data_IF_162201471784
#
_entry.id   IF_162201471784
#
_cell.length_a   1.000
_cell.length_b   1.000
_cell.length_c   1.000
_cell.angle_alpha   90.00
_cell.angle_beta   90.00
_cell.angle_gamma   90.00
#
_symmetry.space_group_name_H-M   'P 1'
#
loop_
_entity.id
_entity.type
_entity.pdbx_description
1 polymer ?
#
# COMPACT_ATOMS: atom_id res chain seq x y z
N UNK A 1 36.49 24.95 -29.78
CA UNK A 1 35.25 24.73 -29.42
C UNK A 1 34.99 25.43 -27.74
N UNK A 2 33.86 26.33 -27.54
CA UNK A 2 33.41 26.36 -26.12
C UNK A 2 32.65 25.52 -25.28
N UNK A 3 33.12 25.07 -24.24
CA UNK A 3 32.55 23.69 -23.76
C UNK A 3 31.15 23.97 -23.18
N UNK A 4 30.58 22.43 -23.30
CA UNK A 4 28.75 22.84 -23.05
C UNK A 4 28.78 22.36 -21.81
N UNK A 5 27.56 24.00 -21.79
CA UNK A 5 27.28 24.28 -20.16
C UNK A 5 25.91 23.56 -20.01
N UNK A 6 26.03 22.40 -18.83
CA UNK A 6 24.92 21.85 -18.69
C UNK A 6 24.75 22.03 -16.83
N UNK A 7 23.46 22.73 -16.99
CA UNK A 7 22.78 23.03 -15.34
C UNK A 7 21.94 21.99 -14.74
N UNK A 8 22.28 21.98 -13.69
CA UNK A 8 21.63 21.09 -12.62
C UNK A 8 21.42 21.45 -11.63
N UNK A 9 19.43 21.11 -10.98
CA UNK A 9 19.42 21.16 -9.86
C UNK A 9 18.22 20.09 -9.06
N UNK A 10 19.12 20.01 -7.87
CA UNK A 10 18.88 18.93 -6.77
C UNK A 10 19.36 17.57 -7.00
N UNK A 11 18.91 16.39 -6.71
CA UNK A 11 19.60 15.06 -6.87
C UNK A 11 18.47 14.66 -6.32
N UNK A 12 18.13 13.39 -7.35
CA UNK A 12 17.18 12.23 -7.10
C UNK A 12 18.10 11.15 -7.79
N UNK A 13 18.11 9.74 -6.95
CA UNK A 13 18.94 8.69 -7.54
C UNK A 13 17.70 8.00 -8.01
N UNK A 14 17.90 7.05 -8.94
CA UNK A 14 19.68 7.16 -9.61
C UNK A 14 19.29 7.82 -11.25
N UNK A 15 18.66 8.73 -11.31
CA UNK A 15 18.59 9.79 -12.26
C UNK A 15 19.38 10.56 -12.48
N UNK A 16 19.87 11.49 -11.59
CA UNK A 16 20.79 11.88 -11.24
C UNK A 16 20.80 12.20 -9.90
N UNK A 17 22.70 12.37 -9.30
CA UNK A 17 22.71 12.73 -7.96
C UNK A 17 24.01 12.76 -7.64
N UNK A 18 24.69 14.01 -7.05
CA UNK A 18 25.69 13.40 -6.34
C UNK A 18 26.25 12.21 -5.66
N UNK A 19 27.13 11.79 -6.09
CA UNK A 19 28.38 10.74 -5.02
C UNK A 19 28.62 11.11 -3.65
N UNK A 20 29.27 10.30 -3.00
CA UNK A 20 30.30 10.73 -1.63
C UNK A 20 30.73 11.75 -1.95
N UNK A 21 31.58 11.14 -2.86
CA UNK A 21 32.68 12.20 -3.45
C UNK A 21 32.20 13.59 -4.03
N UNK A 22 31.00 13.92 -3.79
CA UNK A 22 30.94 14.89 -4.80
C UNK A 22 30.37 15.01 -6.40
N UNK A 23 30.98 13.99 -7.05
CA UNK A 23 31.02 14.29 -8.23
C UNK A 23 29.28 13.32 -9.02
N UNK A 24 28.91 14.50 -9.62
CA UNK A 24 27.56 13.77 -10.64
C UNK A 24 27.79 12.89 -11.13
N UNK A 25 26.77 11.79 -10.42
CA UNK A 25 26.58 10.35 -11.56
C UNK A 25 24.93 10.41 -11.89
N UNK A 26 24.44 9.26 -12.33
CA UNK A 26 23.09 8.96 -12.84
C UNK A 26 22.91 8.62 -14.05
N UNK A 27 21.80 8.11 -14.64
CA UNK A 27 20.95 7.93 -16.13
C UNK A 27 21.30 9.13 -16.40
N UNK A 28 20.65 9.64 -16.67
CA UNK A 28 20.67 11.11 -17.13
C UNK A 28 21.93 11.59 -17.64
N UNK A 29 22.59 11.52 -16.77
CA UNK A 29 24.13 12.03 -16.72
C UNK A 29 25.02 11.43 -18.04
N UNK A 30 24.81 10.10 -17.72
CA UNK A 30 25.15 8.90 -18.72
C UNK A 30 25.19 8.94 -20.25
N UNK A 31 23.32 9.84 -20.50
CA UNK A 31 22.62 9.94 -21.37
C UNK A 31 23.40 10.96 -22.22
N UNK A 32 23.99 12.16 -21.52
CA UNK A 32 24.49 13.36 -21.78
C UNK A 32 25.84 13.46 -22.27
N UNK A 33 26.28 12.34 -21.61
CA UNK A 33 27.96 12.11 -21.92
C UNK A 33 28.27 11.31 -23.30
N UNK A 34 26.87 10.66 -23.41
CA UNK A 34 27.29 9.62 -24.67
C UNK A 34 26.72 10.50 -25.89
N UNK A 35 25.92 11.37 -25.54
CA UNK A 35 25.34 12.66 -26.77
C UNK A 35 26.30 13.70 -26.78
N UNK A 36 27.21 14.01 -26.34
CA UNK A 36 28.28 14.78 -26.16
C UNK A 36 29.61 14.23 -26.26
N UNK A 37 29.79 12.98 -26.45
CA UNK A 37 31.21 12.60 -26.72
C UNK A 37 31.67 13.13 -28.37
N UNK A 38 32.94 13.95 -27.41
CA UNK A 38 33.91 14.36 -28.33
C UNK A 38 33.95 16.22 -28.00
N UNK A 39 32.81 16.50 -27.36
CA UNK A 39 32.66 17.85 -26.70
C UNK A 39 33.28 17.52 -25.37
N UNK A 40 33.97 19.21 -24.73
CA UNK A 40 33.95 19.65 -23.59
C UNK A 40 32.84 19.45 -22.92
N UNK A 41 32.78 19.26 -21.55
CA UNK A 41 31.26 19.32 -20.80
C UNK A 41 31.32 20.21 -19.68
N UNK A 42 30.89 21.04 -18.94
CA UNK A 42 31.03 21.73 -18.06
C UNK A 42 29.91 21.39 -17.23
N UNK A 43 29.75 21.41 -16.43
CA UNK A 43 28.69 20.82 -15.21
C UNK A 43 28.62 21.77 -14.60
N UNK A 44 27.47 22.10 -13.98
CA UNK A 44 27.12 23.39 -13.19
C UNK A 44 25.58 23.23 -12.45
N UNK A 45 25.97 23.19 -10.85
CA UNK A 45 25.25 23.26 -9.94
C UNK A 45 24.13 24.43 -9.65
N UNK A 46 23.22 24.55 -10.09
CA UNK A 46 22.05 25.78 -9.90
C UNK A 46 21.31 25.76 -8.43
N UNK A 47 20.72 26.83 -8.19
CA UNK A 47 19.89 26.62 -7.05
C UNK A 47 18.47 26.69 -7.14
N UNK A 48 17.78 27.08 -8.51
CA UNK A 48 16.79 27.20 -9.33
C UNK A 48 16.57 27.15 -10.38
N UNK A 49 15.52 26.09 -11.10
CA UNK A 49 15.42 25.52 -12.11
C UNK A 49 14.91 26.60 -13.26
N UNK A 50 13.61 27.27 -12.27
CA UNK A 50 12.59 28.68 -13.13
C UNK A 50 11.68 28.04 -13.11
N UNK A 51 11.14 29.02 -13.25
CA UNK A 51 9.59 29.53 -12.58
C UNK A 51 8.57 28.77 -13.57
N UNK A 52 7.52 28.39 -12.53
CA UNK A 52 6.13 27.79 -13.25
C UNK A 52 5.68 28.65 -14.88
N UNK A 53 5.56 29.48 -14.88
CA UNK A 53 4.94 30.72 -16.06
C UNK A 53 6.21 31.55 -16.00
N UNK A 54 6.49 31.94 -17.48
CA UNK A 54 7.58 33.33 -17.58
C UNK A 54 6.73 35.27 -16.91
N UNK A 55 7.68 35.79 -16.51
CA UNK A 55 6.99 36.73 -16.28
C UNK A 55 5.89 37.61 -17.13
N UNK A 56 6.18 38.76 -16.81
CA UNK A 56 4.95 39.58 -18.34
C UNK A 56 6.08 39.56 -19.23
N UNK A 57 7.28 40.19 -19.17
CA UNK A 57 7.80 39.99 -20.59
C UNK A 57 8.36 38.66 -21.05
N UNK A 58 7.98 37.49 -20.89
CA UNK A 58 7.70 36.65 -21.59
C UNK A 58 9.39 35.71 -21.10
N UNK A 59 10.10 36.25 -20.01
CA UNK A 59 11.10 35.45 -19.38
C UNK A 59 10.87 34.61 -18.61
N UNK A 60 11.41 33.62 -18.29
CA UNK A 60 11.75 33.08 -17.41
C UNK A 60 12.81 32.70 -16.19
N UNK A 61 13.33 32.68 -15.22
CA UNK A 61 13.96 33.02 -14.11
C UNK A 61 15.14 31.48 -13.99
N UNK A 62 16.16 31.48 -13.30
CA UNK A 62 16.62 30.83 -12.84
C UNK A 62 17.46 29.65 -14.47
N UNK A 63 17.78 28.43 -14.55
CA UNK A 63 18.39 27.81 -15.69
C UNK A 63 17.45 27.92 -16.61
N UNK A 64 16.20 28.50 -16.84
CA UNK A 64 15.12 28.28 -18.34
C UNK A 64 15.83 29.69 -17.99
N UNK A 65 15.58 30.89 -17.52
CA UNK A 65 16.17 32.09 -17.69
C UNK A 65 17.56 32.30 -18.82
N UNK A 66 18.32 31.72 -17.90
CA UNK A 66 19.88 31.55 -18.34
C UNK A 66 20.00 30.69 -20.13
N UNK A 67 18.89 29.59 -19.89
CA UNK A 67 18.72 29.42 -21.43
C UNK A 67 18.68 30.16 -22.45
N UNK A 68 17.02 30.68 -22.13
CA UNK A 68 16.74 31.99 -22.67
C UNK A 68 18.06 33.23 -23.38
N UNK A 69 18.73 33.08 -22.24
CA UNK A 69 19.66 34.29 -22.13
C UNK A 69 20.93 33.62 -23.26
N UNK A 70 21.07 32.30 -23.63
CA UNK A 70 22.29 31.93 -24.01
C UNK A 70 23.29 31.79 -23.18
N UNK A 71 23.23 32.28 -21.74
CA UNK A 71 24.52 31.58 -20.66
C UNK A 71 24.30 30.43 -20.45
N UNK A 72 23.50 29.38 -20.52
CA UNK A 72 23.44 27.99 -19.94
C UNK A 72 22.55 27.15 -21.76
N UNK A 73 23.38 25.75 -21.78
CA UNK A 73 23.52 25.00 -23.30
C UNK A 73 22.09 24.02 -22.97
N UNK A 74 22.48 23.87 -21.93
CA UNK A 74 21.17 22.68 -21.29
C UNK A 74 20.83 22.50 -19.75
N UNK A 75 19.82 22.36 -19.35
CA UNK A 75 19.39 22.12 -17.92
C UNK A 75 18.69 20.60 -18.07
N UNK A 76 19.00 19.96 -16.67
CA UNK A 76 18.84 18.95 -16.50
C UNK A 76 18.63 19.44 -14.84
N UNK A 77 16.84 18.92 -14.96
CA UNK A 77 16.01 18.76 -13.85
C UNK A 77 16.06 17.43 -13.25
N UNK A 78 15.98 17.15 -12.10
CA UNK A 78 15.78 15.93 -11.33
C UNK A 78 13.82 15.90 -11.29
N UNK A 79 13.33 17.04 -11.18
CA UNK A 79 11.52 16.80 -10.54
C UNK A 79 10.83 17.47 -11.69
N UNK A 80 10.70 18.21 -12.15
CA UNK A 80 9.25 18.77 -12.81
C UNK A 80 9.51 19.48 -14.54
N UNK A 81 10.20 18.17 -15.29
CA UNK A 81 10.41 18.51 -16.54
C UNK A 81 8.74 17.98 -17.22
N UNK A 82 7.94 18.96 -16.79
CA UNK A 82 6.68 18.76 -17.45
C UNK A 82 6.15 19.35 -18.99
N UNK A 83 6.01 19.01 -19.81
CA UNK A 83 5.69 19.31 -21.06
C UNK A 83 4.92 20.68 -21.01
N UNK A 84 5.24 21.72 -21.48
CA UNK A 84 4.56 23.04 -21.16
C UNK A 84 4.56 24.11 -22.20
N UNK A 85 3.56 24.79 -22.50
CA UNK A 85 3.80 25.88 -23.75
C UNK A 85 4.01 26.73 -23.85
N UNK A 86 4.16 27.71 -22.77
CA UNK A 86 5.11 28.69 -22.56
C UNK A 86 6.90 28.34 -22.31
N UNK A 87 7.04 26.98 -21.89
CA UNK A 87 8.88 27.17 -21.97
C UNK A 87 8.91 26.04 -23.36
N UNK A 88 7.67 25.41 -24.14
CA UNK A 88 8.25 24.84 -25.55
C UNK A 88 8.36 25.89 -26.67
N UNK A 89 7.32 27.35 -26.75
CA UNK A 89 7.40 28.68 -27.25
C UNK A 89 9.19 29.24 -27.21
N UNK A 90 9.97 28.97 -26.42
CA UNK A 90 11.09 29.47 -26.14
C UNK A 90 12.34 29.15 -25.92
N UNK A 91 12.35 27.50 -25.91
CA UNK A 91 12.93 26.53 -25.72
C UNK A 91 12.87 25.44 -26.38
N UNK A 92 14.26 24.67 -26.67
CA UNK A 92 14.51 23.03 -27.52
C UNK A 92 13.38 22.26 -26.28
N UNK A 93 13.07 20.95 -26.98
CA UNK A 93 12.79 20.03 -25.90
C UNK A 93 13.20 18.92 -26.50
N UNK A 94 13.29 17.55 -25.73
CA UNK A 94 13.83 15.84 -25.72
C UNK A 94 12.36 15.41 -26.22
N UNK A 95 12.33 14.47 -26.69
CA UNK A 95 11.50 13.10 -26.41
C UNK A 95 11.21 12.75 -25.13
N UNK A 96 10.16 12.38 -24.87
CA UNK A 96 9.88 11.96 -23.37
C UNK A 96 10.89 11.07 -23.11
N UNK A 97 11.64 11.21 -21.94
CA UNK A 97 12.57 10.19 -21.49
C UNK A 97 12.20 9.94 -20.32
N UNK A 98 11.12 10.29 -19.91
CA UNK A 98 10.77 9.23 -18.34
C UNK A 98 8.85 9.62 -18.22
N UNK A 99 7.95 8.94 -17.64
CA UNK A 99 7.12 9.24 -16.95
C UNK A 99 7.71 9.04 -15.40
N UNK A 100 6.76 9.98 -14.64
CA UNK A 100 6.78 10.46 -13.33
C UNK A 100 5.46 11.07 -12.93
N UNK A 101 5.47 10.09 -11.79
CA UNK A 101 4.09 10.70 -10.97
C UNK A 101 4.09 11.43 -9.54
N UNK A 102 4.00 12.52 -9.70
CA UNK A 102 4.04 13.10 -8.28
C UNK A 102 2.87 12.72 -7.29
N UNK A 103 2.75 12.43 -6.05
CA UNK A 103 1.46 11.95 -5.17
C UNK A 103 1.76 11.80 -4.07
N UNK A 104 1.18 11.68 -2.93
CA UNK A 104 0.77 11.58 -1.61
C UNK A 104 1.01 9.94 -1.49
N UNK A 105 1.87 9.53 -0.91
CA UNK A 105 1.90 7.28 -0.30
C UNK A 105 1.64 7.72 1.02
N UNK A 106 1.26 6.93 1.28
CA UNK A 106 1.29 6.47 3.11
C UNK A 106 1.62 5.05 3.09
N UNK A 107 2.12 4.56 4.27
CA UNK A 107 2.09 3.45 4.72
C UNK A 107 1.30 2.66 4.13
N UNK A 108 1.27 1.21 3.06
CA UNK A 108 0.09 0.33 3.56
C UNK A 108 -0.52 -0.26 4.54
N UNK A 109 -1.29 0.15 5.25
CA UNK A 109 -1.78 -0.57 6.46
C UNK A 109 -2.22 -1.88 5.71
N UNK A 110 -1.54 -2.95 5.69
CA UNK A 110 -2.18 -4.30 5.77
C UNK A 110 -2.65 -4.64 6.74
N UNK A 111 -3.84 -4.69 7.13
CA UNK A 111 -4.86 -5.33 7.87
C UNK A 111 -5.38 -6.49 8.08
N UNK A 112 -5.24 -7.23 9.10
CA UNK A 112 -5.37 -9.18 8.82
C UNK A 112 -7.09 -8.99 9.89
N UNK A 113 -7.93 -9.57 9.51
CA UNK A 113 -8.89 -9.32 10.65
C UNK A 113 -8.85 -10.95 11.25
N UNK A 114 -8.71 -11.02 12.65
CA UNK A 114 -8.44 -12.27 13.27
C UNK A 114 -9.90 -13.26 13.15
N UNK A 115 -10.73 -12.63 12.68
CA UNK A 115 -12.12 -13.62 12.48
C UNK A 115 -11.48 -14.36 11.00
N UNK A 116 -11.04 -14.20 10.44
CA UNK A 116 -10.76 -15.04 9.06
C UNK A 116 -10.23 -16.15 9.73
N UNK A 117 -9.56 -16.33 10.40
CA UNK A 117 -9.19 -17.61 11.07
C UNK A 117 -10.04 -18.51 11.54
N UNK A 118 -10.73 -17.91 12.10
CA UNK A 118 -11.90 -18.95 12.65
C UNK A 118 -13.11 -19.45 11.84
N UNK A 119 -13.05 -18.48 10.50
CA UNK A 119 -13.99 -18.16 9.96
C UNK A 119 -13.62 -17.83 8.51
N UNK A 120 -13.16 -18.69 7.97
CA UNK A 120 -12.35 -18.41 6.34
C UNK A 120 -13.75 -17.76 5.33
N UNK A 121 -14.99 -18.17 5.76
CA UNK A 121 -16.33 -17.69 5.04
C UNK A 121 -16.89 -16.58 5.34
N UNK A 122 -17.86 -16.77 4.03
CA UNK A 122 -18.86 -15.67 4.80
C UNK A 122 -19.74 -15.69 5.79
N UNK A 123 -20.66 -14.48 6.48
CA UNK A 123 -21.41 -14.57 7.68
C UNK A 123 -22.54 -15.54 6.95
N UNK A 124 -23.12 -15.31 5.79
CA UNK A 124 -24.31 -15.69 5.11
C UNK A 124 -23.59 -17.13 4.74
N UNK A 125 -22.51 -18.03 4.61
CA UNK A 125 -21.94 -19.19 4.47
C UNK A 125 -21.74 -19.89 5.57
N UNK A 126 -21.21 -19.60 6.39
CA UNK A 126 -21.51 -19.93 8.07
C UNK A 126 -22.80 -20.05 8.13
N UNK A 127 -23.71 -19.47 8.36
CA UNK A 127 -25.14 -19.59 8.54
C UNK A 127 -25.33 -20.76 7.67
N UNK A 128 -24.92 -21.13 6.68
CA UNK A 128 -25.72 -21.92 6.12
C UNK A 128 -25.41 -23.54 6.62
N UNK A 129 -23.72 -23.44 6.71
CA UNK A 129 -23.05 -24.30 7.34
C UNK A 129 -23.37 -24.93 8.99
N UNK A 130 -24.02 -23.48 9.67
CA UNK A 130 -24.11 -24.20 11.09
C UNK A 130 -26.03 -24.73 11.34
N UNK A 131 -26.72 -24.11 10.47
CA UNK A 131 -27.86 -24.14 10.00
C UNK A 131 -28.36 -25.93 9.89
N UNK A 132 -27.43 -26.53 8.67
CA UNK A 132 -27.26 -27.64 7.99
C UNK A 132 -26.40 -28.68 9.06
N UNK A 133 -25.69 -28.36 10.12
CA UNK A 133 -25.13 -29.24 11.49
C UNK A 133 -26.78 -29.44 12.29
N UNK A 134 -26.96 -27.95 12.76
CA UNK A 134 -28.91 -27.94 13.47
C UNK A 134 -29.39 -29.43 12.64
N UNK A 135 -29.24 -28.91 11.74
CA UNK A 135 -30.69 -30.00 10.80
C UNK A 135 -30.40 -31.66 11.34
N UNK A 136 -28.96 -31.61 10.63
CA UNK A 136 -28.73 -33.49 10.81
C UNK A 136 -28.78 -33.98 12.27
N UNK A 137 -28.17 -33.02 13.26
CA UNK A 137 -28.54 -33.28 14.59
C UNK A 137 -30.51 -33.57 15.00
N UNK A 138 -31.09 -32.47 14.69
CA UNK A 138 -32.39 -32.67 14.58
C UNK A 138 -33.05 -33.69 14.24
N UNK A 139 -32.45 -34.07 12.82
CA UNK A 139 -33.10 -35.14 12.19
C UNK A 139 -32.10 -37.20 12.79
N UNK A 140 -31.06 -36.43 13.47
CA UNK A 140 -30.90 -37.93 13.73
C UNK A 140 -31.55 -38.29 14.85
N UNK A 141 -31.68 -36.93 15.91
CA UNK A 141 -32.66 -37.14 16.90
C UNK A 141 -33.85 -37.66 16.94
N UNK A 142 -35.08 -37.11 15.90
CA UNK A 142 -35.96 -37.65 15.41
C UNK A 142 -36.06 -39.07 14.87
N UNK A 143 -34.91 -39.43 14.30
CA UNK A 143 -34.66 -41.12 13.77
C UNK A 143 -34.37 -42.04 15.02
N UNK A 144 -33.77 -41.16 15.90
CA UNK A 144 -33.66 -42.18 17.22
C UNK A 144 -35.38 -42.20 17.87
N UNK A 145 -35.96 -40.50 18.34
CA UNK A 145 -37.16 -41.11 19.04
C UNK A 145 -38.12 -41.77 18.19
N UNK A 146 -37.96 -41.83 16.60
CA UNK A 146 -38.70 -42.66 15.90
C UNK A 146 -38.70 -44.15 16.10
N UNK A 147 -37.40 -44.59 16.03
CA UNK A 147 -36.92 -45.72 16.41
C UNK A 147 -37.44 -46.60 17.50
N UNK A 148 -37.39 -45.69 18.48
CA UNK A 148 -37.53 -45.95 20.07
C UNK A 148 -39.39 -46.02 20.10
N UNK A 149 -39.92 -45.59 19.90
CA UNK A 149 -41.93 -45.10 19.77
C UNK A 149 -41.65 -46.44 18.96
N UNK A 150 -41.76 -46.57 17.38
CA UNK A 150 -41.77 -47.58 16.78
C UNK A 150 -41.35 -49.20 16.50
N UNK A 151 -40.18 -49.22 17.08
CA UNK A 151 -39.69 -50.10 16.86
C UNK A 151 -39.47 -51.28 17.77
N UNK A 152 -40.64 -51.20 18.39
CA UNK A 152 -40.66 -52.33 19.27
C UNK A 152 -42.17 -53.34 18.51
N UNK A 153 -42.69 -53.04 17.51
CA UNK A 153 -43.52 -54.42 16.40
C UNK A 153 -42.73 -55.20 15.40
N UNK A 154 -42.27 -56.47 15.99
CA UNK A 154 -41.93 -57.09 15.37
C UNK A 154 -42.32 -57.19 14.04
N UNK A 155 -42.23 -56.97 12.61
CA UNK A 155 -42.71 -57.07 11.45
C UNK A 155 -42.38 -56.19 10.06
N UNK A 156 -41.76 -56.69 9.31
CA UNK A 156 -41.43 -56.01 8.51
C UNK A 156 -40.71 -54.68 7.53
N UNK A 157 -39.94 -53.90 8.33
CA UNK A 157 -39.30 -53.02 7.91
C UNK A 157 -37.97 -53.58 8.23
N UNK A 158 -37.38 -54.78 7.51
CA UNK A 158 -35.69 -55.20 8.01
C UNK A 158 -34.63 -54.36 7.10
N UNK A 159 -34.83 -53.02 6.81
CA UNK A 159 -33.83 -52.64 6.52
C UNK A 159 -32.71 -52.32 7.93
N UNK A 160 -32.02 -53.32 8.65
CA UNK A 160 -31.56 -53.07 9.66
C UNK A 160 -31.71 -51.83 10.37
N UNK A 161 -31.73 -51.65 11.74
CA UNK A 161 -31.50 -50.10 12.16
C UNK A 161 -29.82 -49.70 12.30
N UNK A 162 -29.31 -50.91 12.21
CA UNK A 162 -27.93 -50.93 12.08
C UNK A 162 -27.54 -50.41 10.86
N UNK A 163 -27.89 -51.13 10.01
CA UNK A 163 -27.50 -50.31 8.37
C UNK A 163 -27.66 -48.40 8.01
N UNK A 164 -29.17 -48.50 8.55
CA UNK A 164 -29.72 -47.19 8.39
C UNK A 164 -28.64 -45.89 9.63
N UNK A 165 -28.31 -46.09 10.57
CA UNK A 165 -27.98 -45.79 11.75
C UNK A 165 -26.12 -45.85 11.21
N UNK A 166 -25.38 -46.56 10.24
CA UNK A 166 -24.75 -46.89 9.67
C UNK A 166 -24.38 -45.74 8.51
N UNK A 167 -25.31 -45.62 7.50
CA UNK A 167 -25.40 -44.48 6.37
C UNK A 167 -25.31 -43.33 6.66
N UNK A 168 -26.54 -43.03 7.90
CA UNK A 168 -26.18 -42.02 8.63
C UNK A 168 -24.62 -41.34 8.99
N UNK A 169 -24.04 -42.40 9.86
CA UNK A 169 -23.28 -41.79 10.49
C UNK A 169 -21.74 -42.34 9.14
N UNK A 170 -21.90 -42.60 8.49
CA UNK A 170 -21.20 -42.16 6.95
C UNK A 170 -21.24 -40.69 6.49
N UNK A 171 -23.05 -40.41 5.92
CA UNK A 171 -23.18 -39.43 5.51
C UNK A 171 -22.43 -38.02 6.31
N UNK A 172 -22.85 -38.24 7.61
CA UNK A 172 -22.26 -37.20 7.97
C UNK A 172 -20.70 -36.76 8.46
N UNK A 173 -19.89 -37.97 8.38
CA UNK A 173 -18.22 -38.08 8.70
C UNK A 173 -18.19 -37.56 7.33
N UNK A 174 -18.79 -38.03 6.26
CA UNK A 174 -18.30 -37.41 4.88
C UNK A 174 -18.70 -35.57 4.75
N UNK A 175 -19.88 -35.38 5.02
CA UNK A 175 -19.82 -33.77 5.39
C UNK A 175 -18.82 -33.13 6.11
N UNK A 176 -18.63 -34.14 7.38
CA UNK A 176 -17.34 -32.97 7.76
C UNK A 176 -16.02 -33.23 7.35
N UNK A 177 -15.54 -34.49 6.76
CA UNK A 177 -14.42 -34.20 6.08
C UNK A 177 -14.64 -33.28 4.64
N UNK A 178 -15.59 -32.91 4.13
CA UNK A 178 -15.87 -32.10 3.05
C UNK A 178 -15.96 -30.69 3.68
N UNK A 179 -16.36 -30.32 4.92
CA UNK A 179 -16.12 -28.79 5.21
C UNK A 179 -15.14 -28.79 5.64
N UNK A 180 -14.21 -29.74 6.30
CA UNK A 180 -12.62 -29.37 6.65
C UNK A 180 -12.01 -29.40 5.45
N UNK A 181 -11.90 -30.19 4.60
CA UNK A 181 -11.59 -29.92 2.60
C UNK A 181 -11.59 -28.44 2.56
N UNK A 182 -12.63 -27.67 2.31
CA UNK A 182 -12.68 -26.40 2.01
C UNK A 182 -12.76 -25.42 3.01
N UNK A 183 -12.40 -25.53 4.56
CA UNK A 183 -11.83 -24.64 5.17
C UNK A 183 -10.51 -24.83 5.02
N UNK A 184 -9.87 -25.66 5.16
CA UNK A 184 -8.07 -25.44 4.93
C UNK A 184 -7.85 -25.10 3.31
N UNK A 185 -8.81 -25.22 2.45
CA UNK A 185 -8.51 -24.38 0.92
C UNK A 185 -8.80 -23.07 1.03
N UNK A 186 -9.95 -22.62 1.71
CA UNK A 186 -9.71 -21.19 2.34
C UNK A 186 -9.14 -20.41 2.70
N UNK A 187 -8.50 -21.08 4.22
CA UNK A 187 -7.66 -20.75 4.92
C UNK A 187 -6.31 -20.57 4.42
N UNK A 188 -6.22 -21.75 3.30
CA UNK A 188 -4.76 -21.28 2.61
C UNK A 188 -5.03 -20.23 1.87
N UNK A 189 -6.34 -20.23 0.88
CA UNK A 189 -6.04 -18.97 0.46
C UNK A 189 -6.23 -17.47 0.81
N UNK A 190 -6.61 -17.63 1.79
CA UNK A 190 -6.92 -16.09 2.93
C UNK A 190 -5.51 -15.96 3.25
N UNK A 191 -4.79 -16.86 3.76
CA UNK A 191 -3.11 -17.01 4.52
C UNK A 191 -1.67 -16.46 4.05
N UNK A 192 -2.50 -17.18 1.96
CA UNK A 192 -1.20 -16.96 1.28
C UNK A 192 -1.91 -15.55 0.28
N UNK A 193 -3.16 -14.76 0.06
CA UNK A 193 -3.49 -13.61 -0.17
C UNK A 193 -3.26 -12.52 0.21
N UNK A 194 -2.21 -12.10 -0.44
CA UNK A 194 -2.12 -10.71 0.63
C UNK A 194 -2.80 -10.16 1.71
N UNK A 195 -2.75 -10.94 3.08
CA UNK A 195 -3.19 -10.11 4.00
C UNK A 195 -2.41 -10.22 5.32
N UNK A 196 -2.34 -9.72 6.71
CA UNK A 196 -1.99 -8.39 7.05
C UNK A 196 -1.49 -8.87 8.79
N UNK A 197 -0.03 -9.28 8.51
CA UNK A 197 -0.09 -8.78 10.29
C UNK A 197 -0.52 -7.81 11.04
N UNK A 198 -1.54 -7.72 12.07
CA UNK A 198 -2.11 -6.73 12.87
C UNK A 198 -0.80 -6.16 13.56
N UNK A 199 -0.69 -4.85 13.29
CA UNK A 199 0.88 -4.11 14.48
C UNK A 199 -0.14 -3.76 15.69
N UNK A 200 0.29 -4.76 16.45
CA UNK A 200 -0.19 -4.00 17.97
C UNK A 200 0.02 -3.08 18.79
N UNK A 201 -0.71 -1.87 18.67
CA UNK A 201 -0.55 -0.75 18.79
C UNK A 201 -1.80 -0.37 19.69
N UNK A 202 -1.10 0.01 21.37
CA UNK A 202 -2.15 -0.04 22.13
C UNK A 202 -2.31 1.99 22.61
N UNK A 203 -2.73 2.11 21.34
CA UNK A 203 -3.69 3.28 21.63
C UNK A 203 -5.08 3.98 21.11
N UNK A 204 -6.13 4.00 21.98
CA UNK A 204 -7.42 4.43 22.05
C UNK A 204 -7.78 5.37 20.67
N UNK A 205 -6.68 6.16 20.23
CA UNK A 205 -6.90 6.69 18.96
C UNK A 205 -6.92 6.30 17.77
N UNK A 206 -6.18 5.28 17.72
CA UNK A 206 -5.79 4.16 16.54
C UNK A 206 -7.27 3.56 16.03
N UNK A 207 -8.37 3.07 17.44
CA UNK A 207 -9.67 2.54 16.72
C UNK A 207 -10.48 3.32 16.17
N UNK A 208 -10.50 4.99 15.90
CA UNK A 208 -10.99 5.80 15.19
C UNK A 208 -10.00 5.96 13.73
N UNK A 209 -9.24 5.81 13.83
CA UNK A 209 -8.32 5.51 12.58
C UNK A 209 -8.99 4.39 11.40
N UNK A 210 -8.92 3.12 12.82
CA UNK A 210 -8.88 1.66 11.55
C UNK A 210 -10.40 1.56 11.56
N UNK A 211 -11.58 2.35 12.03
CA UNK A 211 -12.31 2.48 11.75
C UNK A 211 -12.91 3.35 10.38
N UNK A 212 -12.33 4.19 9.98
CA UNK A 212 -11.97 4.86 9.41
C UNK A 212 -11.15 4.06 7.91
N UNK A 213 -10.42 3.28 8.45
CA UNK A 213 -9.71 2.56 7.28
C UNK A 213 -10.14 1.01 7.02
N UNK A 214 -11.01 0.44 7.79
CA UNK A 214 -11.92 -0.76 7.39
C UNK A 214 -12.50 -0.94 6.28
N UNK A 215 -13.19 0.31 6.38
CA UNK A 215 -14.10 1.02 5.11
C UNK A 215 -13.93 1.44 4.00
N UNK A 216 -12.71 2.22 3.85
CA UNK A 216 -11.93 2.87 2.57
C UNK A 216 -10.75 2.13 1.85
N UNK A 217 -10.65 1.24 1.38
CA UNK A 217 -9.65 0.67 0.63
C UNK A 217 -8.96 1.23 0.45
N UNK A 218 -9.35 2.43 -0.12
CA UNK A 218 -8.66 3.82 -0.99
C UNK A 218 -8.62 5.10 -0.37
N UNK A 219 -7.87 5.72 0.53
CA UNK A 219 -7.82 7.20 0.96
C UNK A 219 -7.79 8.13 0.28
N UNK A 220 -8.53 8.98 -0.24
CA UNK A 220 -8.33 10.02 -1.33
C UNK A 220 -7.78 11.50 -0.70
N UNK A 221 -7.17 12.24 -1.69
CA UNK A 221 -7.15 13.71 -0.82
C UNK A 221 -7.64 14.32 0.07
N UNK A 222 -8.97 14.38 -0.87
CA UNK A 222 -9.91 15.45 -0.16
C UNK A 222 -9.98 14.75 1.19
N UNK A 223 -9.84 13.19 1.83
CA UNK A 223 -9.92 12.28 3.47
C UNK A 223 -8.73 13.03 3.89
N UNK A 224 -7.46 13.58 3.55
CA UNK A 224 -6.06 13.66 3.87
C UNK A 224 -6.07 14.93 4.43
N UNK A 225 -6.50 15.82 3.57
CA UNK A 225 -6.23 17.47 3.81
C UNK A 225 -6.72 17.77 4.91
N UNK A 226 -7.80 17.72 5.79
CA UNK A 226 -8.74 18.24 6.97
C UNK A 226 -7.50 17.37 7.96
N UNK A 227 -7.04 16.13 7.98
CA UNK A 227 -6.46 15.60 8.66
C UNK A 227 -4.66 16.25 8.93
N UNK A 228 -4.21 16.86 7.86
CA UNK A 228 -2.95 17.62 7.78
C UNK A 228 -3.03 18.88 7.69
N UNK A 229 -4.17 19.58 8.27
CA UNK A 229 -4.76 20.99 8.71
C UNK A 229 -5.05 21.11 10.48
N UNK A 230 -5.25 19.63 10.56
CA UNK A 230 -5.29 18.97 12.15
C UNK A 230 -3.91 18.68 12.88
N UNK A 231 -2.71 18.79 12.14
CA UNK A 231 -1.95 17.77 12.54
C UNK A 231 -2.34 16.26 13.37
N UNK A 232 -2.82 15.90 12.83
CA UNK A 232 -3.50 14.75 12.68
C UNK A 232 -2.11 13.34 12.08
N UNK A 233 -2.44 14.17 10.62
CA UNK A 233 -1.36 13.67 9.78
C UNK A 233 0.42 14.49 9.49
N UNK A 234 0.99 13.68 9.75
CA UNK A 234 2.20 14.18 9.25
C UNK A 234 2.89 14.23 7.43
N UNK A 235 3.28 15.16 7.25
CA UNK A 235 3.62 15.38 5.85
C UNK A 235 5.00 15.15 6.23
N UNK A 236 5.83 14.16 5.18
CA UNK A 236 7.02 13.92 4.65
C UNK A 236 7.38 14.26 3.29
N UNK A 237 8.57 14.97 3.50
CA UNK A 237 9.05 15.33 1.98
C UNK A 237 10.70 15.38 1.94
N UNK A 238 11.31 15.17 0.73
CA UNK A 238 12.99 15.00 0.48
C UNK A 238 13.69 16.05 0.99
N UNK A 239 13.16 16.89 1.20
CA UNK A 239 13.75 18.50 1.14
C UNK A 239 12.85 19.66 1.86
N UNK A 240 13.24 20.97 1.91
CA UNK A 240 12.40 22.47 1.95
C UNK A 240 12.51 22.80 0.48
N UNK A 241 11.41 23.04 0.65
CA UNK A 241 10.71 24.19 -0.74
C UNK A 241 10.36 23.23 -2.25
N UNK A 242 10.44 21.52 -2.00
CA UNK A 242 9.60 20.92 -2.77
C UNK A 242 8.53 20.88 -2.72
N UNK A 243 7.54 21.84 -2.22
CA UNK A 243 6.45 22.16 -1.89
C UNK A 243 6.39 23.45 -1.63
N UNK A 244 6.14 24.78 -2.66
CA UNK A 244 5.82 25.69 -3.00
C UNK A 244 5.19 26.39 -2.10
N UNK A 245 5.24 27.67 -0.68
CA UNK A 245 4.22 28.65 -0.02
C UNK A 245 2.78 28.13 0.15
N UNK A 246 2.33 28.78 -1.77
CA UNK A 246 1.22 28.50 -1.82
C UNK A 246 0.44 27.10 -1.91
N UNK A 247 1.10 26.03 -2.19
CA UNK A 247 0.62 24.91 -1.91
C UNK A 247 0.53 24.08 -0.34
N UNK A 248 1.91 25.06 0.32
CA UNK A 248 1.54 24.70 1.86
C UNK A 248 0.14 25.21 2.15
N UNK A 249 -0.06 26.47 2.36
CA UNK A 249 -1.01 27.16 2.40
C UNK A 249 -2.56 26.08 2.03
N UNK A 250 -2.66 26.07 1.10
CA UNK A 250 -3.50 24.74 0.72
C UNK A 250 -3.91 23.62 1.20
N UNK A 251 -2.51 22.75 2.00
CA UNK A 251 -2.10 21.90 2.76
C UNK A 251 -2.19 22.18 4.03
N UNK A 252 -2.05 23.19 4.29
CA UNK A 252 -1.86 23.05 5.78
C UNK A 252 -3.17 24.44 6.18
N UNK A 253 -3.46 25.46 5.58
CA UNK A 253 -3.72 26.81 5.65
C UNK A 253 -3.23 27.59 6.56
N UNK A 254 -1.82 27.44 6.86
CA UNK A 254 -0.82 28.34 7.31
C UNK A 254 0.60 27.40 6.73
N UNK A 255 1.79 28.65 7.22
CA UNK A 255 2.47 28.07 7.11
C UNK A 255 3.41 26.68 7.99
N UNK A 256 3.59 25.58 7.93
CA UNK A 256 4.18 24.24 8.64
C UNK A 256 5.60 24.18 8.72
N UNK A 257 6.11 25.23 8.01
CA UNK A 257 7.79 25.41 8.33
C UNK A 257 7.76 25.71 10.00
N UNK A 258 8.64 24.81 10.17
CA UNK A 258 8.81 24.75 12.02
C UNK A 258 8.17 23.75 12.87
N UNK A 259 6.84 23.41 12.74
CA UNK A 259 6.04 22.57 12.56
C UNK A 259 6.35 20.92 12.69
N UNK A 260 7.09 19.90 13.26
CA UNK A 260 7.62 18.96 12.96
C UNK A 260 6.38 17.89 13.34
N UNK A 261 5.21 18.21 13.59
CA UNK A 261 4.14 17.56 13.95
C UNK A 261 3.61 17.09 12.77
N UNK A 262 3.27 18.49 11.79
CA UNK A 262 2.38 18.87 10.62
C UNK A 262 3.23 18.21 9.47
N UNK A 263 4.51 19.11 9.01
CA UNK A 263 5.35 18.97 8.36
C UNK A 263 7.08 18.45 8.70
N UNK A 264 7.43 17.55 7.70
CA UNK A 264 9.12 17.26 8.03
C UNK A 264 9.66 16.97 6.64
N UNK A 265 10.75 17.54 6.41
CA UNK A 265 11.64 17.89 5.08
C UNK A 265 12.68 16.66 5.81
N UNK A 266 12.93 15.76 5.42
CA UNK A 266 13.84 14.66 5.23
C UNK A 266 14.91 14.25 4.32
N UNK A 267 15.70 14.98 4.11
CA UNK A 267 16.78 14.40 3.46
C UNK A 267 17.49 13.11 3.57
N UNK A 268 18.00 12.93 4.73
CA UNK A 268 18.13 11.46 4.88
C UNK A 268 17.03 10.13 4.91
N UNK A 269 17.43 9.12 3.73
CA UNK A 269 16.99 8.31 3.44
C UNK A 269 16.43 7.43 4.41
N UNK A 270 16.76 6.75 5.44
CA UNK A 270 16.73 5.96 6.43
C UNK A 270 16.14 6.57 7.07
N UNK A 271 16.21 7.47 7.58
CA UNK A 271 15.38 8.14 8.59
C UNK A 271 14.05 8.65 8.01
N UNK A 272 13.72 8.99 6.75
CA UNK A 272 11.98 8.65 6.17
C UNK A 272 11.42 7.77 6.09
N UNK A 273 12.67 6.61 5.94
CA UNK A 273 11.89 5.18 5.67
C UNK A 273 11.40 4.95 6.57
N UNK A 274 12.20 5.10 8.03
CA UNK A 274 12.31 4.63 9.32
C UNK A 274 10.70 5.11 9.87
N UNK A 275 10.48 6.68 9.79
CA UNK A 275 9.64 7.89 9.98
C UNK A 275 8.21 7.38 9.06
N UNK A 276 8.45 7.13 8.09
CA UNK A 276 7.02 6.53 7.29
C UNK A 276 6.89 4.94 7.51
N UNK A 277 7.70 3.74 7.94
CA UNK A 277 7.11 2.58 8.28
C UNK A 277 6.57 2.70 9.61
N UNK A 278 7.33 3.14 10.92
CA UNK A 278 7.01 3.15 12.67
C UNK A 278 5.79 4.45 12.85
N UNK A 279 6.13 5.47 11.65
CA UNK A 279 4.64 6.10 12.37
C UNK A 279 3.59 6.00 11.23
N UNK A 280 2.35 5.38 11.37
CA UNK A 280 1.09 5.32 10.91
C UNK A 280 0.45 6.38 10.44
N UNK A 281 0.74 7.50 11.30
CA UNK A 281 -0.26 9.03 10.99
C UNK A 281 1.18 9.63 9.66
N UNK A 282 1.93 9.29 8.88
CA UNK A 282 2.51 9.99 8.15
C UNK A 282 2.49 9.26 6.66
N UNK A 283 2.36 10.70 6.05
CA UNK A 283 2.26 10.34 4.63
C UNK A 283 3.75 11.61 3.60
N UNK A 284 4.01 10.49 2.94
CA UNK A 284 5.04 10.91 1.50
C UNK A 284 4.71 11.95 1.03
N UNK A 285 5.39 13.11 0.47
CA UNK A 285 4.69 13.59 -1.11
C UNK A 285 6.07 13.32 -1.81
N UNK A 286 5.61 13.07 -3.16
CA UNK A 286 6.60 13.20 -3.86
C UNK A 286 6.80 12.29 -4.96
N UNK A 287 7.84 11.60 -5.30
CA UNK A 287 7.78 10.29 -6.59
C UNK A 287 7.90 9.36 -5.63
N UNK A 288 7.26 7.96 -5.76
CA UNK A 288 7.08 6.88 -5.21
C UNK A 288 8.78 5.89 -5.47
N UNK A 289 9.59 6.26 -6.25
CA UNK A 289 11.09 5.55 -6.27
C UNK A 289 11.88 6.77 -5.68
N UNK A 290 11.91 7.77 -4.95
CA UNK A 290 12.44 8.48 -4.33
C UNK A 290 12.47 7.93 -2.91
N UNK A 291 11.49 6.97 -2.72
CA UNK A 291 11.79 6.40 -1.05
C UNK A 291 11.90 4.79 -1.30
N UNK A 292 11.34 4.19 -2.51
CA UNK A 292 12.30 2.82 -2.86
C UNK A 292 13.38 2.34 -3.23
N UNK A 293 13.72 3.54 -3.85
CA UNK A 293 15.26 2.99 -4.35
C UNK A 293 16.43 3.73 -3.96
N UNK A 294 16.61 4.63 -3.07
CA UNK A 294 17.49 5.69 -2.83
C UNK A 294 18.86 5.29 -2.60
N UNK A 295 18.78 4.19 -2.17
CA UNK A 295 20.06 3.57 -1.45
C UNK A 295 20.84 2.54 -2.18
N UNK A 296 22.20 2.71 -3.01
CA UNK A 296 22.02 1.35 -3.91
C UNK A 296 23.56 0.28 -2.81
N UNK A 297 23.77 0.93 -1.88
CA UNK A 297 24.42 0.01 -0.95
C UNK A 297 23.48 -0.89 0.30
N UNK A 298 22.65 -0.75 0.21
CA UNK A 298 21.40 -1.71 1.02
C UNK A 298 21.38 -2.42 -0.59
N UNK A 299 21.13 -4.06 0.37
CA UNK A 299 20.62 -4.96 -0.66
C UNK A 299 19.20 -5.30 0.01
N UNK A 300 18.50 -4.88 0.94
CA UNK A 300 16.99 -4.95 1.58
C UNK A 300 15.60 -4.60 0.73
N UNK A 301 15.27 -5.45 0.97
CA UNK A 301 13.06 -4.32 0.76
C UNK A 301 13.04 -3.86 1.79
N UNK A 302 12.40 -2.72 1.88
CA UNK A 302 11.57 -2.05 1.94
C UNK A 302 11.01 -2.49 3.55
N UNK A 303 11.10 -1.78 4.79
CA UNK A 303 10.73 -2.26 6.03
C UNK A 303 8.88 -2.32 5.69
N UNK A 304 8.52 -1.50 4.87
CA UNK A 304 7.27 -1.28 5.12
C UNK A 304 6.73 -1.05 3.81
N UNK A 305 5.25 -1.82 3.22
CA UNK A 305 5.02 -1.69 1.51
C UNK A 305 4.12 0.14 1.76
N UNK A 306 4.47 0.76 0.56
CA UNK A 306 3.21 2.02 0.24
C UNK A 306 2.35 2.11 -0.50
N UNK A 307 1.22 2.34 -0.20
CA UNK A 307 -0.40 2.55 -1.09
C UNK A 307 -0.14 4.41 -1.28
N UNK A 308 -0.49 4.46 -2.55
CA UNK A 308 -0.75 5.60 -3.73
C UNK A 308 -2.51 5.77 -2.55
N UNK A 309 -2.08 7.29 -2.57
CA UNK A 309 -3.47 7.97 -2.25
C UNK A 309 -3.99 8.31 -3.10
N UNK A 310 -5.58 8.41 -3.30
CA UNK A 310 -6.18 8.67 -4.49
C UNK A 310 -6.21 10.30 -4.43
N UNK A 311 -5.20 10.67 -5.70
CA UNK A 311 -5.25 12.57 -5.52
C UNK A 311 -5.75 12.25 -7.22
N UNK A 312 -6.66 12.08 -7.43
CA UNK A 312 -7.13 11.81 -9.00
C UNK A 312 -8.27 13.05 -9.31
N UNK A 313 -9.39 12.83 -8.42
CA UNK A 313 -10.35 13.93 -7.71
C UNK A 313 -10.13 14.95 -6.93
N UNK A 314 -9.38 16.24 -8.07
CA UNK A 314 -9.22 17.27 -7.18
C UNK A 314 -10.46 18.45 -7.13
N UNK A 315 -11.90 18.29 -7.88
CA UNK A 315 -12.82 18.95 -7.72
C UNK A 315 -13.35 20.07 -6.68
N UNK A 316 -13.02 19.09 -5.41
CA UNK A 316 -12.99 19.68 -4.27
C UNK A 316 -11.80 20.81 -4.14
N UNK A 317 -10.93 21.03 -4.76
CA UNK A 317 -10.24 22.31 -4.24
C UNK A 317 -10.66 23.33 -5.92
N UNK A 318 -10.09 24.93 -5.30
CA UNK A 318 -10.37 25.74 -6.29
C UNK A 318 -9.58 25.57 -7.90
N UNK A 319 -9.87 26.45 -8.40
CA UNK A 319 -9.48 26.00 -9.80
C UNK A 319 -8.41 26.70 -10.03
N UNK A 320 -7.86 27.42 -9.24
CA UNK A 320 -6.48 28.12 -9.59
C UNK A 320 -5.47 27.15 -8.43
N UNK A 321 -6.03 26.54 -7.77
CA UNK A 321 -4.88 25.72 -6.62
C UNK A 321 -3.74 24.58 -6.99
N UNK A 322 -2.43 25.48 -6.77
CA UNK A 322 -1.31 24.78 -7.20
C UNK A 322 -1.10 23.30 -7.50
N UNK A 323 -2.04 22.49 -6.49
CA UNK A 323 -2.07 21.23 -6.57
C UNK A 323 -2.79 20.88 -8.44
N UNK A 324 -3.76 21.41 -8.61
CA UNK A 324 -4.41 20.98 -9.58
C UNK A 324 -3.49 21.46 -10.79
N UNK A 325 -2.51 22.77 -10.95
CA UNK A 325 -1.70 22.84 -11.62
C UNK A 325 -0.55 21.33 -12.14
N UNK A 326 0.16 21.25 -10.49
CA UNK A 326 1.06 20.62 -10.42
C UNK A 326 0.18 19.13 -10.81
N UNK A 327 -1.11 18.77 -11.36
CA UNK A 327 -1.75 17.96 -12.01
C UNK A 327 -1.20 16.45 -10.79
N UNK A 328 -1.17 16.56 -9.60
CA UNK A 328 -0.89 15.47 -9.01
C UNK A 328 -1.48 14.30 -8.40
N UNK A 329 -1.02 13.35 -8.76
CA UNK A 329 -1.71 11.88 -9.01
C UNK A 329 -1.66 11.39 -10.53
N UNK A 330 -1.42 12.65 -11.52
CA UNK A 330 -1.12 12.32 -12.97
C UNK A 330 0.50 11.92 -13.34
N UNK A 331 0.31 10.83 -13.98
CA UNK A 331 1.52 10.76 -14.94
C UNK A 331 2.13 11.71 -15.56
N UNK A 332 3.12 12.35 -16.02
CA UNK A 332 3.82 13.12 -16.47
C UNK A 332 4.88 12.74 -17.29
N UNK A 333 4.99 13.17 -18.88
CA UNK A 333 5.90 12.66 -19.60
C UNK A 333 7.17 13.95 -19.16
N UNK A 334 8.21 13.27 -18.01
CA UNK A 334 9.77 13.68 -18.61
C UNK A 334 10.22 14.25 -20.14
N UNK A 335 10.81 15.84 -20.09
CA UNK A 335 11.66 16.09 -21.20
C UNK A 335 12.62 17.05 -20.58
N UNK A 336 14.25 16.69 -21.44
CA UNK A 336 15.09 17.54 -21.23
C UNK A 336 14.63 19.14 -22.27
N UNK A 337 15.35 20.31 -21.32
CA UNK A 337 15.89 21.71 -22.17
C UNK A 337 16.83 22.16 -22.42
N UNK A 338 16.69 22.80 -23.70
CA UNK A 338 17.82 23.48 -24.36
C UNK A 338 17.56 24.44 -24.56
N UNK A 339 18.91 25.45 -24.82
CA UNK A 339 18.55 26.85 -25.77
C UNK A 339 18.87 26.86 -26.98
N UNK A 340 17.86 27.76 -27.70
CA UNK A 340 17.97 28.04 -28.54
C UNK A 340 18.69 28.40 -29.08
N UNK A 341 19.30 29.21 -28.66
CA UNK A 341 20.54 30.50 -28.69
C UNK A 341 21.99 29.58 -28.97
N UNK A 342 22.29 28.70 -28.02
CA UNK A 342 23.27 27.75 -28.05
C UNK A 342 23.30 26.32 -28.74
N UNK A 343 22.65 25.86 -28.48
CA UNK A 343 22.36 24.65 -28.99
C UNK A 343 21.60 23.67 -30.48
N UNK A 344 23.00 23.36 -31.30
CA UNK A 344 22.57 23.48 -32.49
C UNK A 344 21.35 22.05 -33.22
N UNK A 345 20.86 22.23 -34.30
CA UNK A 345 20.07 21.33 -34.46
C UNK A 345 20.79 20.23 -34.69
N UNK A 346 21.88 19.88 -35.58
CA UNK A 346 22.68 18.96 -35.16
C UNK A 346 23.35 18.05 -33.76
N UNK A 347 23.12 18.95 -32.60
CA UNK A 347 23.52 18.08 -31.20
C UNK A 347 22.33 17.54 -30.66
N UNK A 348 20.84 18.61 -31.05
CA UNK A 348 19.94 17.39 -30.62
C UNK A 348 19.60 16.71 -31.65
N UNK A 349 19.75 16.02 -32.85
CA UNK A 349 19.63 14.89 -33.66
C UNK A 349 20.48 13.62 -33.13
N UNK A 350 21.53 14.01 -32.71
CA UNK A 350 22.36 13.38 -31.96
C UNK A 350 21.75 13.42 -30.53
N UNK A 351 21.44 13.94 -29.75
CA UNK A 351 20.87 13.87 -28.44
C UNK A 351 19.87 12.37 -28.75
N UNK A 352 19.21 12.49 -29.90
CA UNK A 352 17.28 12.25 -29.97
C UNK A 352 17.96 10.73 -30.91
N UNK A 353 19.12 10.61 -31.34
CA UNK A 353 19.17 9.01 -31.10
C UNK A 353 20.00 8.86 -30.57
N UNK A 354 20.84 9.07 -29.69
CA UNK A 354 21.21 8.13 -28.02
C UNK A 354 20.38 8.12 -27.48
N UNK A 355 19.14 8.52 -26.79
CA UNK A 355 17.61 8.61 -26.76
C UNK A 355 17.06 7.14 -26.73
N UNK A 356 17.34 7.36 -28.34
CA UNK A 356 16.35 6.47 -29.13
C UNK A 356 16.72 5.38 -29.11
N UNK A 357 18.36 5.17 -29.31
CA UNK A 357 19.07 3.80 -29.46
C UNK A 357 19.08 3.26 -28.03
N UNK A 358 19.56 4.11 -27.55
CA UNK A 358 21.00 3.64 -26.07
C UNK A 358 20.02 3.59 -25.04
N UNK A 359 18.44 4.64 -25.05
CA UNK A 359 18.19 5.06 -23.64
C UNK A 359 16.49 5.09 -24.22
N UNK A 360 16.20 3.69 -24.59
CA UNK A 360 14.95 3.23 -24.93
C UNK A 360 13.93 3.12 -23.23
N UNK A 361 12.77 3.28 -22.62
CA UNK A 361 12.40 3.40 -21.97
C UNK A 361 12.47 2.21 -21.17
N UNK A 362 12.19 0.92 -21.98
CA UNK A 362 12.66 -0.33 -21.46
C UNK A 362 13.83 -0.47 -21.08
N UNK A 363 15.08 -0.03 -21.73
CA UNK A 363 16.47 -0.33 -20.95
C UNK A 363 16.95 0.91 -19.74
N UNK A 364 16.48 2.12 -20.13
CA UNK A 364 16.14 3.08 -18.83
C UNK A 364 15.55 2.11 -17.36
N UNK A 365 14.49 1.90 -17.82
CA UNK A 365 13.83 0.95 -16.51
C UNK A 365 14.80 -0.62 -16.34
N UNK A 366 14.93 -0.88 -16.85
CA UNK A 366 15.88 -2.26 -16.93
C UNK A 366 17.25 -1.93 -16.77
N UNK A 367 18.00 -2.20 -17.88
CA UNK A 367 19.47 -2.17 -17.62
C UNK A 367 19.73 -1.05 -17.19
N UNK A 368 19.49 0.45 -17.21
CA UNK A 368 20.50 1.40 -16.31
C UNK A 368 19.99 1.74 -15.72
N UNK A 369 18.53 1.04 -15.02
CA UNK A 369 17.98 1.34 -13.94
C UNK A 369 18.80 0.27 -12.98
N UNK A 370 19.21 -1.22 -13.49
CA UNK A 370 19.45 -2.09 -12.71
C UNK A 370 21.37 -1.48 -12.84
N UNK A 371 21.84 -1.26 -13.19
CA UNK A 371 23.35 -0.51 -13.54
C UNK A 371 23.51 0.37 -12.06
N UNK A 372 22.72 1.40 -12.06
CA UNK A 372 22.69 2.17 -10.91
C UNK A 372 22.37 2.27 -9.57
N UNK A 373 20.98 1.36 -9.64
CA UNK A 373 20.73 0.48 -8.20
C UNK A 373 21.22 -0.69 -7.55
N UNK A 374 21.57 -1.67 -8.72
CA UNK A 374 21.93 -3.10 -8.75
C UNK A 374 20.46 -3.45 -8.61
N UNK A 375 19.02 -2.82 -9.20
CA UNK A 375 17.72 -3.78 -8.60
C UNK A 375 16.74 -3.21 -9.76
N UNK A 376 15.91 -4.49 -9.86
CA UNK A 376 15.10 -3.89 -11.00
C UNK A 376 14.34 -2.66 -10.59
N UNK A 377 13.31 -1.75 -11.42
CA UNK A 377 12.74 -1.03 -11.44
C UNK A 377 11.07 -1.61 -11.11
N UNK A 378 10.82 -1.01 -9.81
CA UNK A 378 9.48 -1.51 -9.67
C UNK A 378 8.71 -0.46 -9.90
N UNK A 379 8.29 0.05 -10.86
CA UNK A 379 7.31 0.43 -11.37
C UNK A 379 5.57 0.76 -10.85
N UNK A 380 5.63 -0.63 -11.05
CA UNK A 380 4.01 -1.20 -10.63
C UNK A 380 4.29 -2.31 -9.79
N UNK A 381 4.42 -2.67 -8.52
CA UNK A 381 4.31 -3.68 -7.64
C UNK A 381 2.47 -4.01 -7.55
N UNK A 382 1.85 -4.53 -8.87
CA UNK A 382 1.01 -5.10 -8.57
C UNK A 382 1.44 -6.38 -6.91
N UNK A 383 0.36 -6.00 -6.13
CA UNK A 383 0.29 -6.58 -4.67
C UNK A 383 1.22 -7.65 -5.00
N UNK A 384 1.92 -8.22 -4.45
CA UNK A 384 2.48 -9.71 -4.70
C UNK A 384 1.10 -10.68 -4.41
N UNK A 385 1.33 -11.00 -5.51
CA UNK A 385 -0.14 -12.35 -5.55
C UNK A 385 -0.14 -13.23 -4.47
N UNK A 386 0.98 -13.49 -3.92
CA UNK A 386 1.16 -14.41 -2.82
C UNK A 386 2.31 -13.49 -1.89
N UNK A 387 1.47 -13.67 -0.40
CA UNK A 387 2.41 -13.60 0.78
C UNK A 387 2.73 -14.59 1.47
N UNK A 388 4.35 -14.60 1.89
CA UNK A 388 4.60 -15.70 2.29
C UNK A 388 5.23 -14.89 4.19
N UNK A 389 4.51 -14.16 4.81
CA UNK A 389 5.33 -13.55 6.23
C UNK A 389 4.36 -14.78 6.67
N UNK A 390 5.30 -15.35 8.25
CA UNK A 390 4.60 -15.71 9.00
C UNK A 390 3.48 -15.36 10.20
N UNK A 391 2.43 -16.10 10.17
CA UNK A 391 1.14 -15.82 10.92
C UNK A 391 1.60 -14.97 12.43
N UNK A 392 1.49 -13.95 12.41
CA UNK A 392 1.43 -13.29 13.74
C UNK A 392 0.90 -14.05 15.07
N UNK A 393 1.17 -14.43 16.18
CA UNK A 393 0.35 -14.98 17.28
C UNK A 393 -0.99 -13.87 17.58
N UNK A 394 -0.83 -13.04 16.92
CA UNK A 394 -2.42 -12.04 17.31
C UNK A 394 -3.46 -12.62 16.36
N UNK A 395 -2.97 -13.22 15.13
CA UNK A 395 -4.11 -13.65 14.19
C UNK A 395 -4.93 -14.54 15.04
N UNK A 396 -4.55 -15.79 15.86
CA UNK A 396 -5.01 -16.22 16.44
C UNK A 396 -5.40 -16.06 17.56
N UNK A 397 -5.88 -14.84 18.24
CA UNK A 397 -6.00 -14.42 19.43
C UNK A 397 -7.62 -14.17 19.78
N UNK A 398 -8.42 -14.34 18.74
CA UNK A 398 -10.43 -14.82 18.84
C UNK A 398 -10.04 -15.89 18.81
N UNK A 399 -9.54 -17.29 18.13
CA UNK A 399 -8.93 -18.35 18.87
C UNK A 399 -9.22 -18.89 20.39
N UNK A 400 -8.29 -18.25 20.66
CA UNK A 400 -8.12 -18.10 22.35
C UNK A 400 -9.27 -17.78 22.88
N UNK A 401 -9.63 -16.70 22.52
CA UNK A 401 -10.92 -16.10 23.20
C UNK A 401 -12.17 -16.80 23.16
N UNK A 402 -12.48 -17.57 22.07
CA UNK A 402 -13.46 -18.52 21.75
C UNK A 402 -12.97 -20.10 22.43
N UNK A 403 -11.95 -20.34 22.71
CA UNK A 403 -11.91 -21.45 23.22
C UNK A 403 -11.85 -21.54 25.11
N UNK A 404 -10.98 -20.21 25.08
CA UNK A 404 -11.28 -19.79 26.98
C UNK A 404 -12.85 -19.86 27.24
N UNK A 405 -13.31 -18.90 26.28
CA UNK A 405 -14.80 -18.77 26.49
C UNK A 405 -15.55 -20.26 27.16
N UNK A 406 -15.73 -21.15 25.79
CA UNK A 406 -16.39 -22.27 25.79
C UNK A 406 -15.74 -23.26 27.24
N UNK A 407 -14.45 -23.43 27.44
CA UNK A 407 -13.75 -23.86 28.82
C UNK A 407 -14.48 -23.37 30.12
N UNK A 408 -14.86 -21.82 29.78
CA UNK A 408 -15.43 -21.24 31.00
C UNK A 408 -16.60 -21.46 31.28
N UNK A 409 -17.43 -21.62 30.05
CA UNK A 409 -18.59 -22.35 29.92
C UNK A 409 -18.89 -23.69 30.76
N UNK A 410 -17.83 -24.96 30.14
CA UNK A 410 -18.12 -25.78 30.46
C UNK A 410 -17.76 -25.91 32.24
N UNK A 411 -16.49 -25.50 32.86
CA UNK A 411 -16.50 -25.05 33.94
C UNK A 411 -17.72 -24.55 34.47
N UNK A 412 -18.47 -23.58 34.44
CA UNK A 412 -19.65 -23.31 35.05
C UNK A 412 -21.00 -24.08 34.93
N UNK A 413 -21.00 -25.07 33.59
CA UNK A 413 -22.20 -26.05 33.83
C UNK A 413 -21.79 -27.35 34.86
N UNK A 414 -20.32 -27.67 34.65
CA UNK A 414 -20.02 -28.23 35.96
C UNK A 414 -20.14 -28.21 37.26
N UNK A 415 -19.18 -26.66 37.50
CA UNK A 415 -20.31 -26.65 38.85
C UNK A 415 -21.56 -26.50 39.17
N UNK A 416 -22.53 -26.04 38.32
CA UNK A 416 -23.98 -25.95 38.62
C UNK A 416 -24.33 -27.70 38.67
N UNK A 417 -24.01 -28.75 38.02
CA UNK A 417 -24.28 -29.55 38.04
C UNK A 417 -24.01 -30.48 39.21
N UNK A 418 -22.44 -29.86 40.18
CA UNK A 418 -21.72 -30.03 41.26
C UNK A 418 -23.30 -29.97 42.03
N UNK A 419 -23.37 -28.30 42.20
CA UNK A 419 -24.29 -27.62 43.27
C UNK A 419 -25.73 -28.24 43.07
N UNK A 420 -26.36 -28.73 42.27
CA UNK A 420 -27.41 -29.38 42.18
C UNK A 420 -27.57 -30.46 42.50
N UNK A 421 -26.35 -31.85 42.14
CA UNK A 421 -26.96 -32.63 42.70
C UNK A 421 -26.00 -32.46 44.39
N UNK A 422 -25.66 -31.92 44.89
CA UNK A 422 -25.38 -31.48 46.26
C UNK A 422 -26.60 -30.88 47.23
N UNK A 423 -27.50 -29.98 46.36
CA UNK A 423 -28.80 -29.29 47.29
C UNK A 423 -30.00 -30.41 47.00
N UNK A 424 -29.95 -30.61 45.91
CA UNK A 424 -31.52 -31.93 45.45
C UNK A 424 -30.74 -32.99 45.28
N UNK A 425 -30.93 -34.08 45.97
CA UNK A 425 -30.11 -35.22 46.47
C UNK A 425 -31.82 -36.17 45.69
N UNK A 426 -32.64 -35.37 46.17
CA UNK A 426 -34.16 -35.95 46.44
C UNK A 426 -35.48 -35.76 45.29
N UNK A 427 -34.87 -35.19 44.22
CA UNK A 427 -35.42 -35.13 42.71
C UNK A 427 -35.81 -36.33 41.95
N UNK A 428 -36.69 -36.74 41.92
CA UNK A 428 -37.26 -37.83 41.48
C UNK A 428 -37.30 -38.14 40.21
N UNK A 429 -36.77 -38.79 39.29
CA UNK A 429 -36.68 -39.17 37.77
C UNK A 429 -36.72 -38.41 36.71
N UNK A 430 -38.19 -37.58 37.09
CA UNK A 430 -38.43 -37.01 35.50
C UNK A 430 -37.01 -35.55 36.46
N UNK A 431 -36.48 -35.00 37.18
CA UNK A 431 -35.52 -33.70 37.25
C UNK A 431 -34.42 -33.99 36.38
N UNK A 432 -34.02 -35.26 37.12
CA UNK A 432 -32.96 -35.71 36.39
C UNK A 432 -33.08 -36.26 34.73
N UNK A 433 -34.23 -36.40 34.10
CA UNK A 433 -34.15 -36.26 32.85
C UNK A 433 -34.06 -35.12 32.03
N UNK A 434 -35.00 -34.08 33.10
CA UNK A 434 -34.61 -32.91 32.32
C UNK A 434 -33.53 -32.10 31.99
N UNK A 435 -32.60 -32.15 33.15
CA UNK A 435 -31.43 -31.55 33.67
C UNK A 435 -30.44 -32.43 32.30
N UNK A 436 -30.59 -33.85 32.24
CA UNK A 436 -29.58 -34.55 31.10
C UNK A 436 -30.36 -34.19 29.46
N UNK A 437 -31.58 -33.57 29.40
CA UNK A 437 -31.58 -33.39 28.18
C UNK A 437 -30.97 -31.89 27.70
N UNK A 438 -31.24 -31.01 28.96
CA UNK A 438 -30.56 -29.83 28.62
C UNK A 438 -29.12 -29.75 28.60
N UNK A 439 -28.80 -30.67 29.21
CA UNK A 439 -27.18 -31.23 29.05
C UNK A 439 -26.52 -31.73 27.92
N UNK A 440 -27.47 -32.26 26.57
CA UNK A 440 -27.04 -33.02 25.55
C UNK A 440 -27.97 -31.87 24.31
N UNK A 441 -28.63 -31.11 24.55
CA UNK A 441 -28.39 -30.16 23.28
C UNK A 441 -27.77 -29.02 23.39
N UNK A 442 -27.21 -29.05 24.65
CA UNK A 442 -25.53 -28.20 24.77
C UNK A 442 -24.75 -29.41 23.94
#
# INVERSE_FOLDING_TARGET
>A
KSPIRIGFVGSGFPLVYENIDGHLSGIHKEMWMMALRGYEIQWEKREVYGSYDPNENGYFDGMLGEMQNGTLDIALQVKDFSYREARMDVLYYTRPVEEAEENFYERRQIVFDPAIIIVPFTPDFTAVLVTLIIAMKLTKTAIRVLSSKWGGREGSFGASSRSLSLLSALIHRLAIILVLIIYNASFVGLSTAPGVEPERTDNNNYQRILQLNIYTMFRTLQDIIPLLKQGEVKMIVNYDGVIKDTMMLELFDNDPAGDTRRYQPISDMEEKENVLCHTPSSVYFGIIFSITHNDPDKIYKHQCAFKKIDSTNLRFLPSGSELIKRRIGMKRLSTFYMSRKTVSQRLRERFSWVQLTLFQRNTIDTFWWRRFTHRPRFENENPPKYWFQPIGLAAFETIFIVFGSLLSFDLLIFLLEILHSRFFPETGTTGKKIFRMLTYLI
#
